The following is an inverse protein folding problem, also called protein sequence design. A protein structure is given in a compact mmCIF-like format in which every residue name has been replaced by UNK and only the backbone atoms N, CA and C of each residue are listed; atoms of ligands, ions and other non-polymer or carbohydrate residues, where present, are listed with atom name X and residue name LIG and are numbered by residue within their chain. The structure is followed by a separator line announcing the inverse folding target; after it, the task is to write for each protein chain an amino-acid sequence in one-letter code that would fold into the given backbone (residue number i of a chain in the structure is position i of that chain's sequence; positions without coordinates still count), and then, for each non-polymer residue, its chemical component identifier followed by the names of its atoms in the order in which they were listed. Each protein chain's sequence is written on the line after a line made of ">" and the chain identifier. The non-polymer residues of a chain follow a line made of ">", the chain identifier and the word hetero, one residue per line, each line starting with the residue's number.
data_IF_433968982186
#
_entry.id   IF_433968982186
#
_cell.length_a   1.000
_cell.length_b   1.000
_cell.length_c   1.000
_cell.angle_alpha   90.00
_cell.angle_beta   90.00
_cell.angle_gamma   90.00
#
_symmetry.space_group_name_H-M   'P 1'
#
loop_
_entity.id
_entity.type
_entity.pdbx_description
1 polymer ?
#
# COMPACT_ATOMS: atom_id res chain seq x y z
N UNK A 1 -7.04 -18.58 33.35
CA UNK A 1 -7.24 -18.08 32.20
C UNK A 1 -7.89 -19.42 30.86
N UNK A 2 -9.23 -19.25 30.44
CA UNK A 2 -9.46 -20.31 29.71
C UNK A 2 -8.56 -21.42 28.60
N UNK A 3 -8.65 -22.38 28.18
CA UNK A 3 -7.65 -23.14 27.08
C UNK A 3 -8.11 -21.81 25.88
N UNK A 4 -9.10 -21.47 25.56
CA UNK A 4 -9.49 -20.75 24.40
C UNK A 4 -8.58 -19.26 24.78
N UNK A 5 -8.51 -18.53 25.57
CA UNK A 5 -7.77 -17.76 25.74
C UNK A 5 -5.55 -17.84 25.29
N UNK A 6 -5.67 -18.71 25.76
CA UNK A 6 -4.58 -19.54 26.02
C UNK A 6 -4.30 -19.62 24.59
N UNK A 7 -4.96 -20.23 23.64
CA UNK A 7 -5.04 -20.16 22.19
C UNK A 7 -4.94 -19.25 21.66
N UNK A 8 -5.64 -18.10 21.88
CA UNK A 8 -5.87 -16.74 21.42
C UNK A 8 -4.91 -16.02 21.16
N UNK A 9 -3.87 -16.48 22.38
CA UNK A 9 -2.78 -15.14 22.65
C UNK A 9 -1.22 -15.73 21.99
N UNK A 10 -1.32 -17.39 21.83
CA UNK A 10 -0.33 -17.93 21.54
C UNK A 10 -0.28 -17.72 20.06
N UNK A 11 -2.03 -18.09 19.24
CA UNK A 11 -1.60 -17.18 18.04
C UNK A 11 -1.29 -15.33 17.42
N UNK A 12 -1.84 -14.58 18.39
CA UNK A 12 -1.49 -13.55 18.58
C UNK A 12 0.34 -13.08 18.50
N UNK A 13 1.12 -14.18 19.32
CA UNK A 13 2.73 -13.62 19.79
C UNK A 13 3.25 -14.13 18.61
N UNK A 14 2.63 -15.48 17.73
CA UNK A 14 3.17 -16.39 16.43
C UNK A 14 3.06 -15.49 15.88
N UNK A 15 1.68 -14.91 15.23
CA UNK A 15 1.58 -13.62 14.37
C UNK A 15 2.39 -12.41 14.24
N UNK A 16 2.80 -12.02 15.53
CA UNK A 16 3.56 -10.76 15.90
C UNK A 16 4.93 -10.80 15.48
N UNK A 17 5.64 -11.96 15.89
CA UNK A 17 7.08 -12.41 15.15
C UNK A 17 7.16 -12.32 14.01
N UNK A 18 6.31 -13.06 13.46
CA UNK A 18 6.15 -13.58 11.40
C UNK A 18 6.08 -12.05 10.66
N UNK A 19 5.30 -11.09 11.49
CA UNK A 19 5.02 -10.11 10.89
C UNK A 19 6.37 -8.87 10.76
N UNK A 20 7.09 -9.09 11.79
CA UNK A 20 7.97 -8.27 12.49
C UNK A 20 9.45 -8.98 11.66
N UNK A 21 9.12 -10.32 11.29
CA UNK A 21 10.55 -11.07 10.38
C UNK A 21 10.22 -10.72 8.68
N UNK A 22 9.24 -10.93 8.55
CA UNK A 22 8.86 -10.30 6.75
C UNK A 22 9.11 -8.76 6.65
N UNK A 23 8.84 -8.22 7.46
CA UNK A 23 9.13 -6.40 7.86
C UNK A 23 10.51 -6.60 7.24
N UNK A 24 11.51 -7.31 8.46
CA UNK A 24 12.98 -6.93 7.99
C UNK A 24 13.75 -7.46 7.11
N UNK A 25 12.85 -8.96 6.51
CA UNK A 25 13.72 -8.82 5.35
C UNK A 25 12.80 -8.26 3.91
N UNK A 26 11.68 -7.83 3.77
CA UNK A 26 11.42 -6.86 3.28
C UNK A 26 12.20 -5.42 3.01
N UNK A 27 12.34 -4.89 3.97
CA UNK A 27 13.94 -3.94 3.94
C UNK A 27 14.58 -4.70 3.88
N UNK A 28 15.66 -5.48 4.13
CA UNK A 28 16.57 -5.71 3.46
C UNK A 28 16.95 -5.94 2.00
N UNK A 29 15.81 -6.70 1.39
CA UNK A 29 15.18 -6.77 0.05
C UNK A 29 15.10 -5.41 -0.72
N UNK A 30 14.65 -4.35 -0.18
CA UNK A 30 14.29 -3.08 -0.61
C UNK A 30 15.55 -2.14 -0.64
N UNK A 31 16.69 -2.80 0.43
CA UNK A 31 17.94 -2.28 0.39
C UNK A 31 18.73 -3.03 -1.57
N UNK A 32 18.49 -3.96 -1.39
CA UNK A 32 19.30 -5.17 -2.69
C UNK A 32 18.64 -4.32 -3.81
N UNK A 33 16.86 -4.46 -3.92
CA UNK A 33 16.67 -4.00 -5.40
C UNK A 33 17.18 -2.39 -5.73
N UNK A 34 17.03 -1.59 -4.64
CA UNK A 34 17.84 -0.26 -4.61
C UNK A 34 19.22 0.08 -5.00
N UNK A 35 19.81 -0.77 -5.02
CA UNK A 35 21.14 -1.13 -5.48
C UNK A 35 21.45 -1.39 -7.31
N UNK A 36 20.43 -2.04 -7.60
CA UNK A 36 20.16 -2.04 -8.92
C UNK A 36 20.16 -0.99 -10.04
N UNK A 37 21.33 -0.76 -10.93
CA UNK A 37 21.31 0.30 -12.04
C UNK A 37 20.31 -0.07 -12.67
N UNK A 38 20.48 -1.57 -13.32
CA UNK A 38 19.24 -1.75 -14.27
C UNK A 38 18.74 -2.99 -14.28
N UNK A 39 17.20 -3.04 -14.31
CA UNK A 39 16.72 -4.62 -14.41
C UNK A 39 16.93 -4.80 -15.90
N UNK A 40 16.78 -6.49 -15.74
CA UNK A 40 16.18 -7.19 -17.99
C UNK A 40 14.65 -7.63 -17.78
N UNK A 41 13.87 -7.42 -16.32
CA UNK A 41 12.80 -8.24 -15.82
C UNK A 41 12.61 -7.36 -14.94
N UNK A 42 11.17 -7.32 -14.58
CA UNK A 42 10.44 -6.97 -13.50
C UNK A 42 10.71 -7.99 -12.37
N UNK A 43 10.69 -9.08 -13.04
CA UNK A 43 11.00 -10.61 -11.82
C UNK A 43 12.10 -10.33 -11.35
N UNK A 44 13.34 -9.47 -11.86
CA UNK A 44 14.55 -9.33 -11.28
C UNK A 44 14.46 -8.76 -9.94
N UNK A 45 13.49 -7.80 -9.35
CA UNK A 45 13.25 -6.91 -8.17
C UNK A 45 11.66 -7.25 -7.71
N UNK A 46 11.23 -8.34 -8.23
CA UNK A 46 10.06 -8.83 -7.42
C UNK A 46 10.30 -9.27 -5.88
N UNK A 47 9.64 -8.61 -4.79
CA UNK A 47 9.30 -9.30 -3.85
C UNK A 47 7.93 -9.15 -3.31
N UNK A 48 7.22 -9.33 -2.19
CA UNK A 48 6.48 -9.11 -1.58
C UNK A 48 6.30 -9.50 -0.19
N UNK A 49 5.85 -8.75 0.47
CA UNK A 49 5.98 -8.38 2.41
C UNK A 49 4.64 -8.65 2.47
N UNK A 50 3.99 -7.42 1.32
CA UNK A 50 1.71 -7.27 1.90
C UNK A 50 1.47 -7.67 0.32
N UNK A 51 1.93 -7.26 -0.87
CA UNK A 51 1.48 -7.05 -2.32
C UNK A 51 1.32 -8.78 -3.00
N UNK A 52 0.40 -9.14 -3.71
CA UNK A 52 -0.21 -9.87 -3.92
C UNK A 52 1.24 -10.43 -5.16
N UNK A 53 1.55 -9.38 -6.03
CA UNK A 53 1.82 -10.38 -6.93
C UNK A 53 3.56 -9.60 -7.31
N UNK A 54 4.14 -8.94 -6.24
CA UNK A 54 5.66 -8.79 -5.68
C UNK A 54 6.06 -7.69 -6.11
N UNK A 55 4.74 -6.56 -6.31
CA UNK A 55 4.93 -5.02 -6.68
C UNK A 55 5.56 -4.25 -5.19
N UNK A 56 5.83 -4.49 -4.09
CA UNK A 56 6.85 -4.53 -3.52
C UNK A 56 8.08 -4.00 -3.43
N UNK A 57 8.06 -5.05 -4.00
CA UNK A 57 10.12 -4.86 -4.89
C UNK A 57 9.93 -3.70 -6.07
N UNK A 58 9.05 -4.37 -6.89
CA UNK A 58 8.91 -3.08 -8.30
C UNK A 58 8.75 -1.51 -7.94
N UNK A 59 7.85 -1.48 -6.74
CA UNK A 59 7.75 -0.11 -6.36
C UNK A 59 9.04 0.47 -5.82
N UNK A 60 10.13 -0.45 -4.69
CA UNK A 60 11.05 -0.11 -4.16
C UNK A 60 12.16 0.43 -5.08
N UNK A 61 12.03 -0.63 -6.38
CA UNK A 61 13.44 -0.08 -6.96
C UNK A 61 12.99 0.85 -8.34
N UNK A 62 11.54 1.28 -8.23
CA UNK A 62 10.82 2.67 -9.17
C UNK A 62 11.59 3.55 -8.43
N UNK A 63 10.74 3.68 -7.33
CA UNK A 63 10.79 5.03 -6.37
C UNK A 63 12.77 6.00 -5.71
N UNK A 64 13.55 4.78 -6.08
CA UNK A 64 14.84 5.13 -6.40
C UNK A 64 15.50 5.64 -7.43
N UNK A 65 14.84 4.70 -8.50
CA UNK A 65 15.56 5.24 -10.00
C UNK A 65 14.56 6.67 -10.47
N UNK A 66 13.71 7.19 -10.40
CA UNK A 66 12.92 8.08 -10.51
C UNK A 66 13.11 9.11 -9.35
N UNK A 67 14.33 10.23 -9.33
CA UNK A 67 14.08 11.38 -8.85
C UNK A 67 12.62 12.33 -8.93
N UNK A 68 12.48 13.01 -7.63
CA UNK A 68 11.82 14.49 -7.92
C UNK A 68 9.94 13.80 -7.47
N UNK A 69 10.27 12.76 -6.99
CA UNK A 69 9.27 11.92 -6.95
C UNK A 69 8.45 12.86 -5.33
N UNK A 70 7.09 13.27 -5.15
CA UNK A 70 6.64 13.51 -4.18
C UNK A 70 6.28 12.26 -2.96
N UNK A 71 6.62 12.37 -1.48
CA UNK A 71 6.57 11.44 -0.81
C UNK A 71 5.27 10.93 -0.58
N UNK A 72 4.28 11.05 -1.53
CA UNK A 72 2.46 10.75 -1.29
C UNK A 72 1.97 9.87 -2.50
N UNK A 73 1.64 8.80 -2.01
CA UNK A 73 0.92 7.78 -2.88
C UNK A 73 -1.23 7.36 -3.19
N UNK A 74 -1.25 7.40 -3.91
CA UNK A 74 -2.69 6.86 -4.26
C UNK A 74 -2.90 5.74 -4.49
N UNK A 75 -3.54 5.09 -3.64
CA UNK A 75 -4.38 3.91 -4.28
C UNK A 75 -5.71 3.50 -4.61
N UNK A 76 -6.42 2.93 -5.83
CA UNK A 76 -7.78 2.44 -5.98
C UNK A 76 -8.01 1.09 -6.08
N UNK A 77 -9.04 0.51 -5.27
CA UNK A 77 -9.66 -0.59 -5.21
C UNK A 77 -8.72 -1.48 -4.06
N UNK A 78 -8.30 -0.87 -2.45
CA UNK A 78 -7.34 -1.66 -1.93
C UNK A 78 -7.67 -2.58 -0.96
N UNK A 79 -9.45 -3.05 -1.09
CA UNK A 79 -9.79 -4.30 -0.30
C UNK A 79 -9.85 -3.21 0.76
N UNK A 80 -9.42 -4.13 1.87
CA UNK A 80 -9.28 -3.92 3.43
C UNK A 80 -7.40 -3.72 3.67
N UNK A 81 -6.88 -3.07 2.63
CA UNK A 81 -5.48 -2.63 2.36
C UNK A 81 -4.82 -3.97 3.22
N UNK A 82 -4.72 -5.09 3.05
CA UNK A 82 -4.17 -6.27 3.94
C UNK A 82 -2.98 -6.79 2.78
N UNK A 83 -3.23 -6.94 1.48
CA UNK A 83 -2.64 -7.33 0.87
C UNK A 83 -2.44 -6.35 -0.74
N UNK A 84 -2.23 -5.21 -0.35
CA UNK A 84 -2.25 -3.59 -1.33
C UNK A 84 -0.72 -3.23 -1.32
N UNK A 85 -0.53 -3.01 -3.11
CA UNK A 85 0.97 -2.61 -3.41
C UNK A 85 1.73 -1.38 -2.89
N UNK A 86 0.66 -0.78 -1.92
CA UNK A 86 1.17 0.93 -1.47
C UNK A 86 1.29 0.63 0.04
N UNK A 87 0.97 -0.76 0.71
CA UNK A 87 1.39 -1.02 2.11
C UNK A 87 2.50 -1.08 2.87
N UNK A 88 3.55 -1.42 2.16
CA UNK A 88 5.01 -1.74 2.30
C UNK A 88 5.53 -0.43 2.05
N UNK A 89 5.36 0.39 1.19
CA UNK A 89 5.80 1.68 0.87
C UNK A 89 5.62 2.60 2.04
N UNK A 90 4.47 2.44 2.59
CA UNK A 90 3.95 3.15 3.71
C UNK A 90 4.57 2.96 4.75
N UNK A 91 4.64 1.72 4.88
CA UNK A 91 4.97 1.07 6.41
C UNK A 91 6.99 1.31 6.43
N UNK A 92 7.40 0.85 5.34
CA UNK A 92 9.09 0.87 4.80
C UNK A 92 9.93 2.38 4.69
N UNK A 93 8.75 2.71 4.09
CA UNK A 93 8.85 4.28 3.55
C UNK A 93 8.38 5.69 4.29
N UNK A 94 7.68 5.55 5.35
CA UNK A 94 6.84 6.64 5.63
C UNK A 94 6.03 7.52 4.79
N UNK A 95 5.88 7.29 3.44
CA UNK A 95 4.81 8.02 2.45
C UNK A 95 3.53 7.87 3.14
N UNK A 96 3.25 9.27 2.66
CA UNK A 96 1.61 10.01 2.85
C UNK A 96 0.45 8.95 2.34
N UNK A 97 -0.54 8.44 2.52
CA UNK A 97 -1.11 7.32 1.95
C UNK A 97 -2.58 8.01 1.61
N UNK A 98 -3.23 8.16 0.55
CA UNK A 98 -4.59 8.05 0.46
C UNK A 98 -5.05 6.73 -0.16
N UNK A 99 -6.17 5.79 0.45
CA UNK A 99 -6.44 4.75 -0.26
C UNK A 99 -8.27 4.76 -0.61
N UNK A 100 -8.11 4.16 -1.56
CA UNK A 100 -10.12 4.27 -1.54
C UNK A 100 -10.06 2.87 -2.24
N UNK A 101 -11.78 2.53 -1.90
CA UNK A 101 -12.38 1.30 -2.16
C UNK A 101 -13.61 1.32 -1.72
N UNK A 102 -14.70 0.89 -2.75
CA UNK A 102 -16.07 1.15 -3.02
C UNK A 102 -17.07 0.22 -2.05
N UNK A 103 -16.16 -0.77 -0.74
CA UNK A 103 -16.66 -1.09 0.21
C UNK A 103 -16.25 -0.39 1.67
N UNK A 104 -17.73 0.65 2.07
CA UNK A 104 -17.63 0.58 3.51
C UNK A 104 -17.30 0.10 4.89
N UNK A 105 -17.23 -1.59 4.04
CA UNK A 105 -17.11 -2.79 5.27
C UNK A 105 -15.77 -2.67 5.49
N UNK A 106 -15.31 -2.67 3.93
CA UNK A 106 -13.32 -3.07 4.10
C UNK A 106 -12.93 -1.56 4.23
N UNK A 107 -13.05 -0.50 3.74
CA UNK A 107 -12.41 0.56 4.74
C UNK A 107 -12.78 0.71 5.91
N UNK A 108 -13.85 0.44 6.34
CA UNK A 108 -14.29 0.57 8.33
C UNK A 108 -12.87 -0.60 8.66
N UNK A 109 -12.82 -1.30 8.05
CA UNK A 109 -11.60 -2.70 8.77
C UNK A 109 -10.48 -1.34 8.51
N UNK A 110 -9.90 -0.70 7.49
CA UNK A 110 -8.56 0.02 7.09
C UNK A 110 -8.21 0.90 8.47
N UNK A 111 -9.40 1.75 8.49
CA UNK A 111 -9.67 2.34 9.82
C UNK A 111 -9.51 1.93 11.07
N UNK A 112 -9.38 0.91 11.36
CA UNK A 112 -9.42 -0.11 12.45
C UNK A 112 -8.16 -0.44 12.82
N UNK A 113 -7.77 -1.13 11.97
CA UNK A 113 -6.35 -1.05 11.60
C UNK A 113 -5.03 -0.30 12.40
N UNK A 114 -4.26 -1.03 13.15
CA UNK A 114 -3.24 0.46 14.11
C UNK A 114 -2.29 1.19 12.77
N UNK A 115 -2.31 0.25 11.73
CA UNK A 115 -1.62 0.88 10.66
C UNK A 115 -2.16 2.19 10.33
N UNK A 116 -3.33 2.63 10.67
CA UNK A 116 -3.91 4.03 10.02
C UNK A 116 -3.84 4.78 11.73
N UNK A 117 -2.92 4.31 12.82
CA UNK A 117 -2.91 5.46 13.58
C UNK A 117 -1.26 5.40 13.69
N UNK A 118 -0.52 4.77 13.28
CA UNK A 118 0.82 4.35 13.34
C UNK A 118 1.61 5.39 12.38
N UNK A 119 0.73 5.80 11.21
CA UNK A 119 1.21 6.01 9.89
C UNK A 119 0.10 7.51 9.35
N UNK A 120 0.53 8.14 8.52
CA UNK A 120 -0.79 9.42 7.85
C UNK A 120 -0.95 8.25 6.26
N UNK A 121 -2.11 7.93 6.46
CA UNK A 121 -2.74 7.01 6.02
C UNK A 121 -4.38 7.68 6.47
N UNK A 122 -4.75 8.08 5.19
CA UNK A 122 -6.11 8.31 5.02
C UNK A 122 -7.03 7.18 3.91
N UNK A 123 -8.48 7.03 4.47
CA UNK A 123 -9.04 5.56 4.13
C UNK A 123 -10.29 6.37 3.98
N UNK A 124 -10.75 6.28 2.47
CA UNK A 124 -11.89 6.88 1.66
C UNK A 124 -13.13 5.84 1.44
N UNK A 125 -13.94 5.13 1.81
CA UNK A 125 -15.30 4.74 0.96
C UNK A 125 -15.66 5.69 -0.37
N UNK A 126 -15.07 5.24 -1.69
CA UNK A 126 -15.83 6.23 -2.81
C UNK A 126 -16.07 4.77 -3.78
N UNK A 127 -17.31 4.62 -4.71
CA UNK A 127 -17.15 4.54 -5.83
C UNK A 127 -16.91 5.71 -6.81
N UNK A 128 -15.07 4.97 -7.22
CA UNK A 128 -14.56 6.12 -8.27
C UNK A 128 -15.10 6.08 -9.77
N UNK A 129 -15.13 7.22 -9.96
CA UNK A 129 -15.31 7.56 -11.27
C UNK A 129 -14.06 8.59 -11.85
N UNK A 130 -14.26 8.88 -13.70
CA UNK A 130 -13.63 9.91 -13.90
C UNK A 130 -14.16 11.29 -13.84
N UNK A 131 -15.04 11.66 -13.25
CA UNK A 131 -16.07 12.68 -12.90
C UNK A 131 -15.34 13.33 -11.41
N UNK A 132 -15.23 12.23 -10.18
CA UNK A 132 -15.19 12.72 -8.87
C UNK A 132 -13.56 12.19 -9.07
N UNK A 133 -12.76 11.78 -9.54
CA UNK A 133 -11.65 11.47 -9.01
C UNK A 133 -10.94 12.36 -8.41
N UNK A 134 -10.70 13.16 -9.43
CA UNK A 134 -9.98 14.60 -8.75
C UNK A 134 -10.16 15.27 -7.54
N UNK A 135 -11.52 15.51 -7.53
CA UNK A 135 -12.22 16.09 -6.61
C UNK A 135 -12.23 15.07 -4.95
N UNK A 136 -12.10 13.90 -4.96
CA UNK A 136 -11.71 12.95 -4.47
C UNK A 136 -10.70 13.20 -3.73
N UNK A 137 -9.27 13.34 -4.80
CA UNK A 137 -8.17 13.90 -3.61
C UNK A 137 -7.76 14.74 -2.94
N UNK A 138 -8.76 15.88 -3.96
CA UNK A 138 -8.29 17.43 -3.47
C UNK A 138 -9.12 17.45 -2.24
N UNK A 139 -10.19 17.20 -2.07
CA UNK A 139 -11.13 16.85 -0.58
C UNK A 139 -10.42 16.25 0.28
N UNK A 140 -9.47 15.48 0.01
CA UNK A 140 -8.27 14.99 1.08
C UNK A 140 -6.48 15.55 0.82
N UNK A 141 -6.89 16.92 0.45
CA UNK A 141 -4.98 17.71 0.22
C UNK A 141 -4.09 16.98 -0.16
N UNK A 142 -4.53 15.89 -1.17
CA UNK A 142 -3.86 15.51 -2.36
C UNK A 142 -3.77 15.90 -3.69
N UNK A 143 -3.06 17.06 -3.62
CA UNK A 143 -2.97 18.54 -4.58
C UNK A 143 -1.60 18.22 -5.52
N UNK A 144 -1.47 18.46 -6.33
CA UNK A 144 -0.36 18.64 -7.27
C UNK A 144 0.43 17.08 -7.75
N UNK A 145 1.55 17.22 -7.53
CA UNK A 145 2.06 15.72 -8.11
C UNK A 145 2.23 14.81 -7.14
N UNK A 146 1.47 13.74 -7.51
CA UNK A 146 1.64 12.60 -6.80
C UNK A 146 2.52 11.44 -6.82
N UNK A 147 3.52 11.24 -5.86
CA UNK A 147 4.77 10.45 -5.82
C UNK A 147 4.34 8.81 -6.76
N UNK A 148 3.03 8.79 -6.21
CA UNK A 148 2.95 6.91 -6.90
C UNK A 148 1.21 7.32 -7.47
N UNK A 149 0.67 6.69 -8.48
CA UNK A 149 -0.66 6.40 -8.36
C UNK A 149 -0.87 5.09 -8.84
N UNK A 150 -1.72 4.59 -8.15
CA UNK A 150 -1.90 2.73 -8.16
C UNK A 150 -3.53 3.05 -8.79
N UNK A 151 -3.78 2.40 -9.72
CA UNK A 151 -5.35 2.15 -10.16
C UNK A 151 -5.58 0.40 -10.40
N UNK A 152 -6.25 0.07 -9.24
CA UNK A 152 -7.12 -1.53 -9.99
C UNK A 152 -8.46 -1.46 -9.31
N UNK A 153 -9.21 -1.10 -10.46
CA UNK A 153 -10.74 -1.04 -10.39
C UNK A 153 -11.01 -1.83 -11.26
N UNK A 154 -12.72 -2.74 -10.79
CA UNK A 154 -12.78 -3.32 -12.00
C UNK A 154 -13.72 -2.27 -13.08
N UNK A 155 -12.70 -2.18 -14.17
CA UNK A 155 -13.42 -1.38 -15.80
C UNK A 155 -13.10 -0.36 -15.63
N UNK A 156 -13.14 0.81 -15.53
CA UNK A 156 -13.14 2.18 -15.42
C UNK A 156 -12.04 2.32 -15.49
N UNK A 157 -10.63 1.93 -15.30
CA UNK A 157 -9.16 2.18 -15.07
C UNK A 157 -8.68 3.38 -15.89
N UNK A 158 -9.22 3.58 -17.66
CA UNK A 158 -8.43 3.91 -18.47
C UNK A 158 -8.91 5.33 -18.23
N UNK A 159 -10.56 5.61 -18.00
CA UNK A 159 -11.06 6.93 -17.69
C UNK A 159 -10.63 7.73 -16.56
N UNK A 160 -10.20 6.64 -15.30
CA UNK A 160 -9.92 6.95 -14.18
C UNK A 160 -8.96 7.93 -14.63
N UNK A 161 -7.83 7.40 -14.63
CA UNK A 161 -6.87 7.84 -15.21
C UNK A 161 -6.10 9.01 -16.29
N UNK A 162 -7.35 9.23 -17.36
CA UNK A 162 -7.53 10.23 -17.89
C UNK A 162 -7.99 11.35 -17.40
N UNK A 163 -8.85 11.32 -16.56
CA UNK A 163 -9.90 12.49 -15.96
C UNK A 163 -8.41 13.52 -15.63
#
# INVERSE_FOLDING_TARGET
>A
MSLLSKIAMWAELLGSGEAKQRMLIGRQLAWRVRELESINEFADVEFSVFSQFGDDGIIQWLIHRLPGLSETFVEFGVGCYQEANTRFLLVNNNWRGLVLDSSRRKVHAISRDTISLLHDLQSVCAVVTAENIDQLMLDRGFEGDIGLLHIDIDGNDYWVWRG
#
